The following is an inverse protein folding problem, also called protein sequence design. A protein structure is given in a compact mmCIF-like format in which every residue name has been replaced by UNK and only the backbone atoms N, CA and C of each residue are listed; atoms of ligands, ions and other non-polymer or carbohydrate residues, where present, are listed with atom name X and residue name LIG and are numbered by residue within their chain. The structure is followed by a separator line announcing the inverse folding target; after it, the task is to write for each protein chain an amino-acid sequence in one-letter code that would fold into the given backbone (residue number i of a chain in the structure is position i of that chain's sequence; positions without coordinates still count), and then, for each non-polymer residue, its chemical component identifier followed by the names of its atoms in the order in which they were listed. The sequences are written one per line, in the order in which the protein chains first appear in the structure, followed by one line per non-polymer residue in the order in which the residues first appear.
data_IF_558766066924
#
_entry.id   IF_558766066924
#
_cell.length_a   1.000
_cell.length_b   1.000
_cell.length_c   1.000
_cell.angle_alpha   90.00
_cell.angle_beta   90.00
_cell.angle_gamma   90.00
#
_symmetry.space_group_name_H-M   'P 1'
#
loop_
_entity.id
_entity.type
_entity.pdbx_description
1 polymer ?
#
# COMPACT_ATOMS: atom_id res chain seq x y z
N UNK A 1 14.97 16.67 -2.07
CA UNK A 1 13.78 17.11 -1.24
C UNK A 1 12.69 16.74 -1.38
N UNK A 2 12.05 16.34 -0.30
CA UNK A 2 10.63 15.71 -0.11
C UNK A 2 9.32 17.60 -0.08
N UNK A 3 8.49 17.40 -0.27
CA UNK A 3 7.41 18.34 0.40
C UNK A 3 5.75 17.62 -0.05
N UNK A 4 5.07 18.23 0.82
CA UNK A 4 4.02 17.61 0.41
C UNK A 4 2.96 18.51 1.07
N UNK A 5 1.24 18.40 0.51
CA UNK A 5 0.49 19.01 0.61
C UNK A 5 -0.60 18.05 1.07
N UNK A 6 -1.87 18.51 1.82
CA UNK A 6 -3.00 17.86 2.17
C UNK A 6 -4.09 19.17 2.37
N UNK A 7 -5.70 18.83 1.90
CA UNK A 7 -6.53 19.68 3.09
C UNK A 7 -6.45 19.74 5.12
N UNK A 8 -5.86 18.40 5.61
CA UNK A 8 -6.42 18.27 6.69
C UNK A 8 -5.34 17.41 7.20
N UNK A 9 -4.29 17.88 7.99
CA UNK A 9 -3.22 16.89 8.96
C UNK A 9 -3.47 16.68 10.14
N UNK A 10 -3.62 16.34 10.36
CA UNK A 10 -4.25 15.24 11.55
C UNK A 10 -2.87 14.74 12.33
N UNK A 11 -2.88 14.51 13.80
CA UNK A 11 -2.26 13.30 14.45
C UNK A 11 -2.78 11.81 14.25
N UNK A 12 -1.34 11.18 13.94
CA UNK A 12 -0.15 10.93 14.56
C UNK A 12 0.67 11.44 13.29
N UNK A 13 -0.07 11.99 12.19
CA UNK A 13 0.94 12.39 11.11
C UNK A 13 1.63 13.99 11.23
N UNK A 14 0.44 14.65 11.96
CA UNK A 14 1.44 16.55 12.00
C UNK A 14 2.72 15.96 12.78
N UNK A 15 2.25 15.39 14.12
CA UNK A 15 3.69 15.54 14.58
C UNK A 15 4.41 14.70 14.63
N UNK A 16 4.34 13.79 13.62
CA UNK A 16 5.58 12.99 12.67
C UNK A 16 6.89 13.66 11.48
N UNK A 17 5.88 14.73 11.18
CA UNK A 17 5.97 15.72 9.58
C UNK A 17 6.81 16.52 10.62
N UNK A 18 6.46 17.19 11.21
CA UNK A 18 6.89 17.95 12.28
C UNK A 18 8.25 17.89 12.83
N UNK A 19 8.45 16.42 13.48
CA UNK A 19 9.40 15.65 13.75
C UNK A 19 10.59 15.78 12.74
N UNK A 20 10.24 15.35 11.40
CA UNK A 20 11.43 15.23 10.08
C UNK A 20 11.48 16.56 9.55
N UNK A 21 10.69 17.88 9.63
CA UNK A 21 10.69 19.03 9.34
C UNK A 21 10.24 19.28 8.11
N UNK A 22 8.80 18.28 7.99
CA UNK A 22 8.10 18.27 6.46
C UNK A 22 6.82 18.56 6.73
N UNK A 23 6.44 19.13 7.55
CA UNK A 23 4.82 19.98 7.69
C UNK A 23 5.00 21.02 7.36
N UNK A 24 3.99 20.84 6.23
CA UNK A 24 3.80 22.23 5.05
C UNK A 24 3.47 23.76 6.21
N UNK A 25 3.90 24.27 5.94
CA UNK A 25 3.15 25.77 6.70
C UNK A 25 1.93 26.18 6.57
N UNK A 26 1.21 25.88 5.08
CA UNK A 26 -0.58 26.16 5.38
C UNK A 26 -0.73 24.51 4.86
N UNK A 27 -1.98 24.49 5.39
CA UNK A 27 -2.74 22.78 4.70
C UNK A 27 -3.57 23.56 3.46
N UNK A 28 -3.82 22.45 3.08
CA UNK A 28 -4.25 22.90 1.56
C UNK A 28 -3.37 22.53 0.48
N UNK A 29 -3.92 22.75 -1.21
CA UNK A 29 -3.21 22.13 -2.16
C UNK A 29 -2.50 23.64 -3.00
N UNK A 30 -1.94 24.14 -3.54
CA UNK A 30 -1.23 24.76 -3.52
C UNK A 30 -0.61 24.59 -5.32
N UNK A 31 -1.19 24.77 -6.29
CA UNK A 31 -0.31 24.97 -8.01
C UNK A 31 0.84 24.99 -7.79
N UNK A 32 1.32 26.07 -7.23
CA UNK A 32 2.50 26.97 -7.54
C UNK A 32 4.17 26.18 -7.01
N UNK A 33 3.45 25.24 -6.15
CA UNK A 33 4.66 24.40 -5.38
C UNK A 33 4.99 23.53 -6.36
N UNK A 34 4.22 22.98 -7.59
CA UNK A 34 4.27 22.18 -8.30
C UNK A 34 5.24 22.89 -9.93
N UNK A 35 6.28 22.44 -9.90
CA UNK A 35 7.40 22.63 -10.65
C UNK A 35 8.26 21.72 -11.41
N UNK A 36 8.76 22.17 -12.65
CA UNK A 36 9.53 20.82 -13.77
C UNK A 36 10.39 20.29 -12.81
N UNK A 37 11.12 20.29 -11.89
CA UNK A 37 12.13 19.85 -11.39
C UNK A 37 11.51 18.88 -10.12
N UNK A 38 10.31 18.71 -9.87
CA UNK A 38 10.23 17.52 -9.07
C UNK A 38 10.34 16.14 -10.10
N UNK A 39 10.60 15.15 -9.76
CA UNK A 39 11.32 13.98 -10.40
C UNK A 39 10.04 12.90 -10.30
N UNK A 40 9.04 13.47 -9.04
CA UNK A 40 8.14 12.46 -9.38
C UNK A 40 7.01 12.71 -8.25
N UNK A 41 5.73 12.67 -8.39
CA UNK A 41 4.16 12.98 -7.74
C UNK A 41 3.64 11.60 -6.78
N UNK A 42 3.81 11.36 -5.63
CA UNK A 42 2.76 10.16 -5.00
C UNK A 42 1.49 10.78 -4.67
N UNK A 43 0.31 10.29 -5.42
CA UNK A 43 -0.82 10.33 -5.05
C UNK A 43 -1.48 9.70 -3.83
N UNK A 44 -2.03 10.43 -2.86
CA UNK A 44 -2.73 9.98 -1.58
C UNK A 44 -4.60 9.46 -2.30
N UNK A 45 -4.70 8.47 -1.53
CA UNK A 45 -6.23 8.53 -1.58
C UNK A 45 -7.54 9.47 -1.64
N UNK A 46 -7.30 10.88 -0.99
CA UNK A 46 -8.12 11.51 -1.35
C UNK A 46 -8.09 13.01 -2.78
N UNK A 47 -6.87 12.78 -3.19
CA UNK A 47 -6.43 13.33 -4.22
C UNK A 47 -7.80 13.24 -5.42
N UNK A 48 -8.80 14.07 -5.53
CA UNK A 48 -9.73 14.04 -6.57
C UNK A 48 -9.18 14.53 -8.32
N UNK A 49 -9.74 14.30 -8.90
CA UNK A 49 -9.29 15.18 -10.54
C UNK A 49 -9.15 16.52 -10.62
N UNK A 50 -10.33 16.92 -9.68
CA UNK A 50 -10.00 18.49 -9.95
C UNK A 50 -8.72 18.97 -8.72
N UNK A 51 -7.79 18.22 -7.91
CA UNK A 51 -6.75 18.70 -7.50
C UNK A 51 -6.09 19.85 -8.15
N UNK A 52 -5.85 20.75 -7.72
CA UNK A 52 -5.13 21.61 -8.50
C UNK A 52 -3.16 21.49 -8.79
N UNK A 53 -2.84 20.52 -7.91
CA UNK A 53 -1.58 20.65 -7.53
C UNK A 53 -1.45 19.18 -8.57
N UNK A 54 -2.68 18.22 -8.48
CA UNK A 54 -2.59 16.98 -10.00
C UNK A 54 -2.79 17.72 -11.29
N UNK A 55 -3.52 18.63 -11.43
CA UNK A 55 -3.74 19.57 -12.66
C UNK A 55 -2.55 19.73 -13.07
N UNK A 56 -1.54 20.52 -12.54
CA UNK A 56 -0.92 21.43 -12.38
C UNK A 56 0.55 19.84 -13.28
N UNK A 57 0.82 19.05 -12.65
CA UNK A 57 1.78 17.85 -12.56
C UNK A 57 1.44 17.04 -14.08
N UNK A 58 0.18 17.32 -13.91
CA UNK A 58 -0.56 16.55 -15.88
C UNK A 58 0.20 17.48 -16.73
N UNK A 59 0.24 19.14 -16.63
CA UNK A 59 0.17 19.58 -17.63
C UNK A 59 1.66 19.42 -17.70
N UNK A 60 2.43 19.74 -16.53
CA UNK A 60 4.19 19.24 -16.47
C UNK A 60 4.67 18.27 -17.20
N UNK A 61 3.59 17.21 -17.20
CA UNK A 61 3.88 15.83 -17.51
C UNK A 61 5.17 15.59 -17.06
N UNK A 62 4.58 15.28 -15.51
CA UNK A 62 5.47 14.71 -14.44
C UNK A 62 5.00 13.26 -13.69
N UNK A 63 6.13 12.74 -13.66
CA UNK A 63 5.73 11.32 -13.20
C UNK A 63 4.48 10.79 -12.21
N UNK A 64 3.30 10.63 -12.19
CA UNK A 64 2.71 10.56 -11.19
C UNK A 64 2.62 8.98 -10.84
N UNK A 65 2.93 8.66 -9.42
CA UNK A 65 2.24 6.87 -8.79
C UNK A 65 1.27 7.14 -8.12
N UNK A 66 0.31 6.39 -7.65
CA UNK A 66 -0.77 5.85 -6.81
C UNK A 66 0.56 5.57 -5.68
N UNK A 67 -0.14 6.00 -4.53
CA UNK A 67 0.67 4.93 -3.52
C UNK A 67 1.28 4.15 -3.65
N UNK A 68 0.27 2.84 -3.70
CA UNK A 68 0.87 1.47 -3.90
C UNK A 68 2.01 0.79 -5.01
N UNK A 69 2.01 2.10 -5.97
CA UNK A 69 2.48 1.90 -7.59
C UNK A 69 4.08 2.20 -6.95
N UNK A 70 4.29 3.81 -6.05
CA UNK A 70 5.10 3.89 -6.02
C UNK A 70 5.87 2.85 -4.65
N UNK A 71 5.43 2.01 -3.81
CA UNK A 71 5.77 1.18 -2.98
C UNK A 71 6.10 -0.07 -3.67
N UNK A 72 5.42 -0.60 -4.67
CA UNK A 72 6.00 -1.60 -5.60
C UNK A 72 7.27 -1.27 -6.18
N UNK A 73 7.45 -0.18 -7.24
CA UNK A 73 8.82 0.52 -7.78
C UNK A 73 9.94 0.72 -6.69
N UNK A 74 9.60 1.14 -5.62
CA UNK A 74 10.84 0.92 -4.26
C UNK A 74 10.98 -0.18 -4.05
N UNK A 75 10.15 -1.37 -4.10
CA UNK A 75 10.35 -2.94 -3.75
C UNK A 75 10.31 -4.04 -4.80
N UNK A 76 10.76 -3.63 -6.04
CA UNK A 76 11.08 -4.25 -6.79
C UNK A 76 11.89 -4.99 -7.09
N UNK A 77 13.12 -4.77 -6.87
CA UNK A 77 14.65 -5.92 -6.34
C UNK A 77 14.40 -6.37 -4.75
N UNK A 78 13.56 -6.74 -4.16
CA UNK A 78 12.87 -7.25 -3.16
C UNK A 78 12.04 -8.20 -2.95
N UNK A 79 12.66 -9.25 -1.97
CA UNK A 79 11.44 -10.28 -2.08
C UNK A 79 9.85 -9.58 -1.35
N UNK A 80 8.94 -9.60 -1.83
CA UNK A 80 8.03 -9.15 -1.95
C UNK A 80 6.77 -10.35 -1.10
N UNK A 81 6.47 -10.08 0.47
CA UNK A 81 5.23 -10.77 1.07
C UNK A 81 4.09 -9.99 1.65
N UNK A 82 3.22 -10.78 0.79
CA UNK A 82 2.14 -9.60 0.92
C UNK A 82 0.71 -10.46 1.78
N UNK A 83 0.43 -9.87 2.53
CA UNK A 83 -0.60 -10.57 3.66
C UNK A 83 -2.30 -9.96 2.98
N UNK A 84 -2.86 -10.45 2.13
CA UNK A 84 -4.37 -10.05 2.07
C UNK A 84 -5.25 -11.45 2.96
N UNK A 85 -6.33 -10.88 3.03
CA UNK A 85 -7.36 -11.44 3.25
C UNK A 85 -8.53 -10.24 3.84
N UNK A 86 -9.70 -10.74 3.92
CA UNK A 86 -10.70 -9.64 4.54
C UNK A 86 -10.22 -9.63 5.95
N UNK A 87 -9.83 -9.90 6.81
CA UNK A 87 -9.89 -10.26 8.44
C UNK A 87 -8.32 -10.64 8.48
N UNK A 88 -7.84 -9.97 9.41
CA UNK A 88 -6.50 -10.28 10.20
C UNK A 88 -5.28 -10.02 9.51
N UNK A 89 -5.05 -9.21 8.70
CA UNK A 89 -4.07 -8.74 8.15
C UNK A 89 -3.12 -8.13 8.64
N UNK A 90 -3.39 -6.85 9.58
CA UNK A 90 -2.62 -6.36 10.49
C UNK A 90 -1.95 -7.23 11.00
N UNK A 91 -2.93 -8.07 12.18
CA UNK A 91 -2.03 -8.83 13.08
C UNK A 91 -1.29 -9.84 12.42
N UNK A 92 -1.59 -10.56 11.56
CA UNK A 92 -0.28 -11.61 10.64
C UNK A 92 0.98 -10.56 10.03
N UNK A 93 0.66 -9.84 9.61
CA UNK A 93 1.90 -8.71 9.11
C UNK A 93 2.73 -7.97 9.99
N UNK A 94 2.18 -7.75 11.34
CA UNK A 94 2.75 -7.40 12.73
C UNK A 94 3.34 -8.54 13.34
N UNK A 95 2.88 -10.05 13.06
CA UNK A 95 3.42 -11.42 13.54
C UNK A 95 4.58 -11.22 12.99
N UNK A 96 4.39 -11.39 11.30
CA UNK A 96 5.76 -11.82 10.75
C UNK A 96 6.60 -11.07 10.99
N UNK A 97 6.47 -9.45 11.21
CA UNK A 97 7.48 -8.58 11.62
C UNK A 97 8.12 -8.73 12.77
N UNK A 98 7.24 -9.24 13.63
CA UNK A 98 8.03 -9.65 14.98
C UNK A 98 8.78 -10.53 14.59
N UNK A 99 8.84 -11.81 14.55
CA UNK A 99 9.77 -13.34 14.27
C UNK A 99 10.66 -12.31 13.22
N UNK A 100 10.50 -11.83 12.04
CA UNK A 100 11.93 -11.10 11.62
C UNK A 100 12.68 -10.60 12.38
N UNK A 101 12.08 -9.95 13.50
CA UNK A 101 12.92 -8.70 13.85
C UNK A 101 13.53 -9.37 15.36
N UNK A 102 12.87 -10.87 15.69
CA UNK A 102 13.69 -11.47 17.01
C UNK A 102 14.95 -12.75 16.36
N UNK A 103 14.52 -12.47 14.62
CA UNK A 103 15.60 -13.30 14.13
C UNK A 103 16.57 -12.20 13.71
N UNK A 104 16.52 -11.30 14.31
CA UNK A 104 17.41 -10.21 13.25
C UNK A 104 17.50 -9.98 11.97
N UNK A 105 16.57 -10.40 11.37
CA UNK A 105 16.25 -9.97 9.98
C UNK A 105 15.79 -9.01 9.84
N UNK A 106 16.50 -8.08 8.60
CA UNK A 106 15.96 -7.03 8.55
C UNK A 106 15.15 -7.17 7.26
N UNK A 107 14.04 -6.52 7.54
CA UNK A 107 12.99 -5.97 6.70
C UNK A 107 12.59 -5.24 6.36
N UNK A 108 11.76 -4.56 5.01
CA UNK A 108 10.90 -3.28 4.94
C UNK A 108 9.62 -4.08 5.18
N UNK A 109 8.81 -2.50 5.21
CA UNK A 109 6.74 -3.25 5.57
C UNK A 109 6.46 -1.64 5.45
N UNK A 110 5.28 -2.10 4.89
CA UNK A 110 4.00 -1.52 4.76
C UNK A 110 2.99 -1.68 5.46
N UNK A 111 2.37 -1.28 6.81
CA UNK A 111 1.62 -2.04 7.58
C UNK A 111 0.30 -0.98 7.64
N UNK A 112 -1.14 -0.87 7.61
CA UNK A 112 -2.07 -0.19 7.72
C UNK A 112 -3.06 0.70 9.06
N UNK A 113 -1.69 -0.04 9.95
CA UNK A 113 -1.52 0.79 11.50
C UNK A 113 -0.27 0.76 12.47
N UNK A 114 -0.51 1.82 13.54
CA UNK A 114 0.58 1.64 14.10
C UNK A 114 0.74 0.49 14.49
N UNK A 115 1.91 0.23 14.38
CA UNK A 115 2.15 -1.29 15.37
C UNK A 115 2.95 -0.83 16.89
N UNK A 116 3.00 -1.57 18.00
CA UNK A 116 3.88 -1.32 19.02
C UNK A 116 5.46 -1.92 19.03
N UNK A 117 5.76 -1.29 19.46
CA UNK A 117 7.86 -1.24 18.97
C UNK A 117 8.48 -0.55 17.64
N UNK A 118 7.12 -0.39 16.61
CA UNK A 118 7.76 0.35 15.82
C UNK A 118 7.34 1.89 15.02
N UNK A 119 8.06 2.36 15.12
CA UNK A 119 8.28 4.29 14.98
C UNK A 119 7.15 4.52 13.64
N UNK A 120 7.77 3.45 12.58
CA UNK A 120 6.50 4.32 11.34
C UNK A 120 5.85 2.99 11.12
N UNK A 121 4.63 3.51 9.91
CA UNK A 121 4.15 2.47 9.30
C UNK A 121 4.65 2.02 8.05
N UNK A 122 5.44 2.59 7.33
CA UNK A 122 6.60 2.64 6.41
C UNK A 122 7.91 2.49 6.83
N UNK A 123 8.42 1.25 6.55
CA UNK A 123 9.50 1.84 6.03
C UNK A 123 9.96 1.36 4.72
N UNK A 124 10.92 1.73 4.36
CA UNK A 124 11.25 1.44 2.69
C UNK A 124 13.57 2.12 3.01
N UNK A 125 14.30 0.81 2.47
CA UNK A 125 16.13 1.11 2.57
C UNK A 125 16.08 0.45 1.60
N UNK A 126 17.34 0.80 1.05
CA UNK A 126 18.18 0.07 0.37
C UNK A 126 18.88 -0.87 0.44
N UNK A 127 18.70 -1.33 1.70
CA UNK A 127 19.83 -2.59 2.22
C UNK A 127 18.78 -3.84 2.67
N UNK A 128 17.42 -3.71 2.65
CA UNK A 128 16.48 -4.70 3.23
C UNK A 128 16.53 -5.90 2.01
N UNK A 129 17.03 -6.70 2.11
CA UNK A 129 16.30 -7.85 1.05
C UNK A 129 14.93 -7.76 0.99
N UNK A 130 14.25 -7.74 1.83
CA UNK A 130 13.01 -8.12 2.26
C UNK A 130 11.81 -7.20 2.09
N UNK A 131 10.47 -7.18 1.98
CA UNK A 131 9.62 -6.11 2.09
C UNK A 131 8.14 -6.94 2.65
N UNK A 132 7.90 -6.44 3.73
CA UNK A 132 5.97 -6.91 4.27
C UNK A 132 5.46 -6.22 3.77
N UNK A 133 4.33 -6.50 3.10
CA UNK A 133 3.38 -5.46 2.81
C UNK A 133 1.82 -6.19 2.75
N UNK A 134 1.35 -5.20 3.87
CA UNK A 134 -0.40 -5.38 4.24
C UNK A 134 -0.95 -5.27 3.08
N UNK A 135 -1.58 -6.10 2.15
CA UNK A 135 -2.37 -6.05 1.04
C UNK A 135 -3.70 -5.53 1.47
N UNK A 136 -3.97 -4.59 1.26
CA UNK A 136 -5.44 -3.57 1.32
C UNK A 136 -5.86 -4.18 -0.11
N UNK A 137 -6.87 -4.60 0.17
CA UNK A 137 -8.15 -5.20 -1.21
C UNK A 137 -9.33 -3.50 -1.62
N UNK A 138 -9.13 -2.82 -0.42
CA UNK A 138 -9.14 -1.33 -0.75
C UNK A 138 -8.78 -0.46 -2.40
N UNK A 139 -9.15 0.38 -2.53
CA UNK A 139 -8.84 1.14 -4.14
C UNK A 139 -7.31 1.96 -3.48
N UNK A 140 -6.58 1.64 -4.95
CA UNK A 140 -5.40 2.19 -4.68
C UNK A 140 -5.41 3.77 -4.63
N UNK A 141 -5.97 4.15 -5.64
CA UNK A 141 -6.26 5.77 -5.26
C UNK A 141 -8.03 6.02 -5.87
N UNK A 142 -8.04 7.66 -5.97
CA UNK A 142 -9.17 8.45 -6.70
C UNK A 142 -9.09 8.13 -7.90
N UNK A 143 -8.19 8.03 -8.39
CA UNK A 143 -7.80 7.83 -10.48
C UNK A 143 -7.56 6.25 -10.55
N UNK A 144 -7.19 5.27 -9.41
CA UNK A 144 -7.24 4.15 -10.07
C UNK A 144 -7.98 3.46 -8.99
N UNK A 145 -8.79 2.35 -8.94
CA UNK A 145 -9.99 1.62 -8.65
C UNK A 145 -9.32 0.13 -8.34
N UNK A 146 -8.36 -0.18 -9.16
CA UNK A 146 -8.07 -1.18 -8.70
C UNK A 146 -6.97 -1.18 -7.26
N UNK A 147 -7.84 -2.65 -6.52
CA UNK A 147 -7.04 -3.07 -4.99
C UNK A 147 -5.23 -2.72 -4.93
N UNK A 148 -5.35 -2.23 -3.88
CA UNK A 148 -3.83 -2.07 -3.90
C UNK A 148 -2.88 -3.55 -3.64
N UNK A 149 -3.33 -4.47 -3.33
CA UNK A 149 -2.46 -6.05 -3.07
C UNK A 149 -2.63 -6.31 -4.71
N UNK A 150 -3.18 -5.95 -5.96
CA UNK A 150 -2.93 -5.90 -7.51
C UNK A 150 -1.61 -5.44 -7.49
N UNK A 151 -1.02 -4.68 -6.78
CA UNK A 151 0.15 -3.94 -7.75
C UNK A 151 1.11 -4.55 -7.08
N UNK A 152 1.31 -5.32 -6.05
CA UNK A 152 2.62 -5.82 -4.86
C UNK A 152 3.14 -6.75 -5.81
N UNK A 153 2.31 -7.27 -6.86
CA UNK A 153 3.32 -8.79 -7.29
C UNK A 153 3.91 -9.11 -6.23
N UNK A 154 3.30 -9.90 -5.30
CA UNK A 154 4.47 -11.03 -4.32
C UNK A 154 5.31 -12.19 -4.80
N UNK A 155 5.94 -12.45 -4.27
CA UNK A 155 6.70 -13.81 -4.10
C UNK A 155 6.37 -14.62 -2.79
N UNK A 156 6.21 -14.33 -1.97
CA UNK A 156 5.01 -14.99 -0.98
C UNK A 156 4.17 -14.09 -1.13
N UNK A 157 2.73 -14.72 -1.44
CA UNK A 157 1.42 -14.05 -1.00
C UNK A 157 0.53 -15.03 0.39
N UNK A 158 0.18 -14.32 0.92
CA UNK A 158 -0.90 -15.29 2.25
C UNK A 158 -2.20 -14.51 2.22
N UNK A 159 -3.22 -15.53 1.85
CA UNK A 159 -4.37 -14.92 2.18
C UNK A 159 -5.51 -15.59 3.49
N UNK A 160 -5.62 -14.55 4.53
CA UNK A 160 -6.46 -15.44 5.19
C UNK A 160 -7.45 -16.05 5.43
N UNK A 161 -8.12 -15.23 4.52
CA UNK A 161 -9.76 -15.67 4.21
C UNK A 161 -10.35 -14.78 3.62
N UNK A 162 -11.45 -15.10 2.88
CA UNK A 162 -12.88 -13.99 2.12
C UNK A 162 -14.29 -14.28 2.57
N UNK A 163 -14.00 -12.74 3.33
CA UNK A 163 -15.39 -12.59 3.88
C UNK A 163 -15.89 -11.21 3.07
N UNK A 164 -17.08 -11.45 2.57
CA UNK A 164 -17.41 -9.82 1.79
C UNK A 164 -16.93 -8.59 2.90
N UNK A 165 -16.46 -7.46 2.47
CA UNK A 165 -16.33 -6.48 2.92
C UNK A 165 -16.56 -5.26 2.10
N UNK A 166 -16.37 -4.57 2.27
CA UNK A 166 -16.24 -3.03 1.59
C UNK A 166 -17.16 -3.00 0.23
N UNK A 167 -18.30 -2.79 1.15
CA UNK A 167 -19.75 -3.37 -0.14
C UNK A 167 -19.79 -2.05 -0.72
N UNK A 168 -19.33 -0.79 -0.29
CA UNK A 168 -19.58 0.57 -1.08
C UNK A 168 -18.49 0.56 -2.41
N UNK A 169 -17.91 -0.64 -2.50
CA UNK A 169 -17.06 -0.73 -3.37
C UNK A 169 -17.11 -1.99 -4.40
N UNK A 170 -17.50 -3.03 -4.10
CA UNK A 170 -17.56 -4.39 -4.28
C UNK A 170 -19.30 -4.66 -4.04
N UNK A 171 -19.83 -4.08 -4.82
CA UNK A 171 -21.65 -4.20 -5.18
C UNK A 171 -21.78 -6.47 -5.10
N UNK A 172 -20.98 -6.94 -5.26
CA UNK A 172 -21.60 -8.30 -5.11
C UNK A 172 -20.17 -8.95 -4.93
N UNK A 173 -20.70 -10.43 -3.97
CA UNK A 173 -19.39 -10.96 -3.35
C UNK A 173 -18.74 -11.86 -4.37
N UNK A 174 -19.25 -12.10 -5.99
CA UNK A 174 -18.82 -12.36 -6.64
C UNK A 174 -17.67 -11.57 -6.90
N UNK A 175 -17.77 -10.14 -6.97
CA UNK A 175 -16.89 -9.45 -7.72
C UNK A 175 -15.46 -9.08 -6.65
N UNK A 176 -16.12 -9.61 -5.28
CA UNK A 176 -15.47 -9.60 -4.47
C UNK A 176 -13.91 -10.24 -4.70
N UNK A 177 -14.85 -11.74 -4.54
CA UNK A 177 -13.86 -13.34 -4.84
C UNK A 177 -13.24 -13.04 -5.50
N UNK A 178 -13.54 -12.36 -7.38
CA UNK A 178 -12.33 -11.99 -8.16
C UNK A 178 -11.04 -11.06 -8.19
N UNK A 179 -11.14 -10.41 -7.14
CA UNK A 179 -10.47 -9.27 -6.59
C UNK A 179 -9.12 -10.15 -5.88
N UNK A 180 -9.57 -11.22 -5.13
CA UNK A 180 -8.39 -12.24 -4.97
C UNK A 180 -8.18 -13.23 -5.88
N UNK A 181 -8.83 -13.39 -6.96
CA UNK A 181 -8.17 -14.39 -8.15
C UNK A 181 -7.20 -13.52 -8.67
N UNK A 182 -7.30 -12.11 -9.05
CA UNK A 182 -6.51 -11.53 -9.73
C UNK A 182 -5.16 -11.41 -8.87
N UNK A 183 -5.42 -11.19 -7.11
CA UNK A 183 -4.26 -11.03 -6.46
C UNK A 183 -3.36 -12.27 -6.97
N UNK A 184 -4.04 -13.47 -6.66
CA UNK A 184 -3.56 -14.92 -6.28
C UNK A 184 -2.71 -14.72 -7.53
N UNK A 185 -3.30 -14.49 -9.19
CA UNK A 185 -2.88 -15.03 -10.25
C UNK A 185 -1.73 -14.09 -10.49
N UNK A 186 -1.27 -12.67 -9.72
CA UNK A 186 -0.30 -11.72 -9.50
C UNK A 186 0.86 -12.66 -9.28
N UNK A 187 0.87 -13.57 -8.50
CA UNK A 187 2.24 -13.74 -7.61
C UNK A 187 3.24 -13.97 -8.99
N UNK A 188 4.47 -14.15 -8.45
CA UNK A 188 5.96 -14.04 -9.51
C UNK A 188 6.22 -15.71 -9.57
N UNK A 189 6.63 -15.72 -10.66
CA UNK A 189 7.04 -16.88 -11.25
C UNK A 189 7.70 -17.74 -10.20
N UNK A 190 7.41 -19.10 -9.77
CA UNK A 190 7.92 -19.72 -8.79
C UNK A 190 7.98 -18.97 -7.41
N UNK A 191 6.73 -18.39 -6.97
CA UNK A 191 6.46 -17.65 -5.80
C UNK A 191 5.13 -18.72 -5.04
N UNK A 192 4.96 -18.39 -3.91
CA UNK A 192 4.27 -19.76 -2.82
C UNK A 192 2.71 -18.52 -2.31
N UNK A 193 2.22 -19.08 -2.51
CA UNK A 193 0.73 -19.29 -2.05
C UNK A 193 0.36 -20.10 -0.65
N UNK A 194 0.46 -19.31 0.47
CA UNK A 194 -0.03 -19.73 1.78
C UNK A 194 -1.62 -19.35 2.09
N UNK A 195 -2.68 -20.35 2.25
CA UNK A 195 -3.58 -20.06 1.81
C UNK A 195 -4.45 -20.74 3.83
N UNK A 196 -5.43 -20.37 3.91
CA UNK A 196 -5.97 -20.99 5.18
C UNK A 196 -7.16 -21.58 4.27
N UNK A 197 -6.98 -23.14 4.49
CA UNK A 197 -7.18 -24.74 4.01
C UNK A 197 -9.08 -24.43 4.29
N UNK A 198 -9.42 -24.21 5.52
CA UNK A 198 -10.52 -24.06 5.82
C UNK A 198 -11.43 -23.02 5.06
N UNK A 199 -10.63 -21.81 4.33
CA UNK A 199 -12.37 -21.17 3.64
C UNK A 199 -12.56 -22.13 2.35
N UNK A 200 -13.56 -21.74 2.22
CA UNK A 200 -14.56 -22.70 1.21
C UNK A 200 -14.43 -21.95 0.06
N UNK A 201 -13.80 -20.88 0.18
CA UNK A 201 -14.41 -19.70 -1.64
C UNK A 201 -12.59 -20.07 -1.40
N UNK A 202 -11.32 -20.00 -0.79
CA UNK A 202 -10.24 -19.75 -1.21
C UNK A 202 -9.83 -21.04 -1.36
N UNK A 203 -10.40 -22.45 -1.07
CA UNK A 203 -10.49 -23.68 -1.43
C UNK A 203 -10.46 -23.57 -3.39
N UNK A 204 -11.66 -23.16 -3.33
CA UNK A 204 -12.52 -23.50 -4.66
C UNK A 204 -11.75 -22.13 -5.71
N UNK A 205 -10.48 -21.05 -5.67
CA UNK A 205 -10.10 -20.25 -6.35
C UNK A 205 -8.55 -21.28 -6.91
N UNK A 206 -8.16 -22.60 -6.00
CA UNK A 206 -7.29 -23.07 -6.43
C UNK A 206 -7.23 -23.66 -7.06
N UNK A 207 -8.47 -24.74 -6.75
CA UNK A 207 -8.70 -26.36 -7.54
C UNK A 207 -8.73 -25.95 -8.85
#
# INVERSE_FOLDING_TARGET
TITGSDDLINDPSKSRLKKYNLLPEEEGWFSEKISSDIDAIVLGMHAKEDNPELIKAKELGLQIYSYPEFIYNQSKDKIRIVIGGSHGKTSITSLILHVLKEQNIDADYMVGAQLEGFEVMVKLSESSKYIVLEGDEYLSSALDPRPKFHLYKPHIALVSGIAWDHINVFKTFENYVQQFEIFINSIENNGTLVFNKLDNELVKLIE
#
